data_IF_599294326936
#
_entry.id   IF_599294326936
#
_cell.length_a   1.000
_cell.length_b   1.000
_cell.length_c   1.000
_cell.angle_alpha   90.00
_cell.angle_beta   90.00
_cell.angle_gamma   90.00
#
_symmetry.space_group_name_H-M   'P 1'
#
loop_
_entity.id
_entity.type
_entity.pdbx_description
1 polymer ?
#
# COMPACT_ATOMS: atom_id res chain seq x y z
N UNK A 1 -5.77 -25.35 -20.95
CA UNK A 1 -4.39 -24.78 -20.39
C UNK A 1 -5.12 -24.03 -19.13
N UNK A 2 -4.55 -24.75 -17.67
CA UNK A 2 -5.08 -24.93 -16.80
C UNK A 2 -5.13 -23.50 -15.93
N UNK A 3 -6.94 -23.16 -15.61
CA UNK A 3 -6.55 -21.60 -14.92
C UNK A 3 -5.78 -21.86 -14.08
N UNK A 4 -5.38 -22.73 -12.69
CA UNK A 4 -4.70 -22.79 -11.63
C UNK A 4 -3.29 -22.30 -12.11
N UNK A 5 -2.71 -22.75 -13.49
CA UNK A 5 -0.98 -22.49 -13.46
C UNK A 5 -1.41 -20.75 -13.70
N UNK A 6 -2.02 -20.08 -14.89
CA UNK A 6 -2.23 -18.83 -14.95
C UNK A 6 -2.48 -17.82 -13.79
N UNK A 7 -3.13 -18.78 -13.05
CA UNK A 7 -3.29 -17.57 -11.72
C UNK A 7 -2.13 -17.66 -10.78
N UNK A 8 -1.22 -18.80 -10.75
CA UNK A 8 -0.19 -19.00 -9.56
C UNK A 8 1.22 -18.21 -10.32
N UNK A 9 1.26 -18.23 -11.56
CA UNK A 9 2.04 -16.87 -12.38
C UNK A 9 1.85 -15.94 -12.15
N UNK A 10 0.73 -14.91 -12.38
CA UNK A 10 -0.02 -14.30 -11.76
C UNK A 10 0.04 -13.45 -10.89
N UNK A 11 -0.02 -14.64 -9.57
CA UNK A 11 0.35 -14.21 -8.11
C UNK A 11 1.82 -13.91 -7.82
N UNK A 12 2.80 -14.97 -8.74
CA UNK A 12 4.28 -15.02 -8.44
C UNK A 12 4.46 -13.38 -8.91
N UNK A 13 4.09 -13.24 -10.22
CA UNK A 13 4.15 -11.70 -10.93
C UNK A 13 3.78 -10.59 -9.95
N UNK A 14 3.01 -10.07 -9.42
CA UNK A 14 2.63 -9.35 -8.65
C UNK A 14 3.59 -9.80 -7.28
N UNK A 15 3.51 -10.28 -6.83
CA UNK A 15 4.53 -10.24 -6.14
C UNK A 15 6.18 -9.18 -6.05
N UNK A 16 6.48 -10.16 -6.79
CA UNK A 16 7.81 -9.70 -7.19
C UNK A 16 7.50 -8.32 -7.87
N UNK A 17 6.25 -7.32 -8.35
CA UNK A 17 6.25 -6.09 -8.76
C UNK A 17 5.70 -5.67 -7.05
N UNK A 18 5.33 -6.14 -6.28
CA UNK A 18 5.21 -5.55 -4.92
C UNK A 18 6.53 -4.99 -4.19
N UNK A 19 7.67 -5.96 -4.52
CA UNK A 19 8.90 -5.82 -4.12
C UNK A 19 9.53 -4.65 -4.88
N UNK A 20 9.55 -4.75 -6.13
CA UNK A 20 10.08 -3.74 -7.04
C UNK A 20 9.81 -3.01 -6.46
N UNK A 21 8.31 -2.09 -5.95
CA UNK A 21 8.49 -0.88 -5.78
C UNK A 21 8.43 -0.34 -4.80
N UNK A 22 9.00 -1.16 -3.58
CA UNK A 22 9.48 -1.63 -2.55
C UNK A 22 10.98 -1.05 -2.77
N UNK A 23 11.84 -1.73 -3.81
CA UNK A 23 12.89 -1.21 -3.90
C UNK A 23 12.91 0.27 -4.49
N UNK A 24 12.35 0.79 -5.50
CA UNK A 24 12.51 1.75 -5.68
C UNK A 24 11.98 2.83 -4.78
N UNK A 25 11.07 2.93 -3.48
CA UNK A 25 11.07 3.80 -2.57
C UNK A 25 11.64 4.06 -1.62
N UNK A 26 12.81 2.95 -1.65
CA UNK A 26 13.93 2.77 -0.93
C UNK A 26 14.78 3.54 -1.73
N UNK A 27 15.29 3.40 -2.83
CA UNK A 27 16.43 4.14 -3.74
C UNK A 27 15.78 5.84 -3.87
N UNK A 28 14.48 5.99 -4.36
CA UNK A 28 14.27 7.46 -4.14
C UNK A 28 14.19 7.98 -2.37
N UNK A 29 14.11 7.61 -1.42
CA UNK A 29 14.66 7.74 -0.16
C UNK A 29 16.30 8.23 0.11
N UNK A 30 16.61 6.84 -0.41
CA UNK A 30 18.78 6.86 0.07
C UNK A 30 19.43 7.40 -1.28
N UNK A 31 18.84 7.02 -2.29
CA UNK A 31 19.74 7.74 -3.64
C UNK A 31 19.28 9.19 -3.92
N UNK A 32 18.30 9.29 -4.16
CA UNK A 32 17.64 11.07 -4.32
C UNK A 32 17.45 11.46 -3.45
N UNK A 33 17.76 10.85 -1.57
CA UNK A 33 17.55 12.22 -0.70
C UNK A 33 16.12 12.62 -0.44
N UNK A 34 15.11 11.95 -0.72
CA UNK A 34 13.16 12.30 -0.46
C UNK A 34 13.24 11.98 0.27
N UNK A 35 12.99 12.67 1.45
CA UNK A 35 12.44 12.20 3.04
C UNK A 35 10.74 12.09 2.49
N UNK A 36 10.88 11.00 3.20
CA UNK A 36 9.20 9.86 3.04
C UNK A 36 8.41 11.00 4.08
N UNK A 37 7.18 11.44 3.45
CA UNK A 37 5.79 12.19 4.73
C UNK A 37 5.65 10.61 5.72
N UNK A 38 5.15 10.69 6.79
CA UNK A 38 4.75 9.96 7.73
C UNK A 38 3.35 8.83 6.94
N UNK A 39 2.71 9.90 5.99
CA UNK A 39 1.63 8.87 5.59
C UNK A 39 2.59 8.08 4.37
N UNK A 40 3.23 8.20 3.61
CA UNK A 40 4.28 7.30 2.45
C UNK A 40 5.02 6.03 3.76
N UNK A 41 5.59 6.43 4.58
CA UNK A 41 6.14 5.59 5.43
C UNK A 41 4.55 4.16 6.13
N UNK A 42 3.43 4.81 5.96
CA UNK A 42 2.54 4.16 6.14
C UNK A 42 2.31 3.50 4.91
N UNK A 43 2.14 3.61 4.08
CA UNK A 43 1.73 3.47 2.65
C UNK A 43 2.83 2.11 2.46
N UNK A 44 4.53 2.70 2.27
CA UNK A 44 5.57 1.31 2.25
C UNK A 44 4.47 -0.07 3.39
N UNK A 45 4.43 0.92 4.75
CA UNK A 45 4.03 -0.57 5.47
C UNK A 45 3.21 -1.54 4.89
N UNK A 46 1.72 -1.08 4.57
CA UNK A 46 1.06 -1.85 3.71
C UNK A 46 1.03 -2.51 2.47
N UNK A 47 2.30 -1.93 1.65
CA UNK A 47 3.36 -2.61 0.42
C UNK A 47 3.84 -3.83 1.10
N UNK A 48 4.33 -4.06 2.34
CA UNK A 48 5.04 -4.75 2.98
C UNK A 48 4.19 -6.12 3.00
N UNK A 49 2.91 -5.35 3.68
CA UNK A 49 1.79 -6.74 4.37
C UNK A 49 1.18 -6.87 2.97
N UNK A 50 0.76 -6.08 2.16
CA UNK A 50 -0.08 -6.64 0.64
C UNK A 50 1.18 -7.77 -0.16
N UNK A 51 2.71 -7.87 -0.02
CA UNK A 51 3.70 -8.22 -0.28
C UNK A 51 3.58 -9.75 0.13
N UNK A 52 3.83 -9.96 1.43
CA UNK A 52 3.97 -11.19 2.36
C UNK A 52 2.26 -11.86 2.36
N UNK A 53 1.63 -11.42 2.16
CA UNK A 53 -0.15 -12.12 1.85
C UNK A 53 0.05 -12.34 0.65
N UNK A 54 0.31 -12.05 -0.40
CA UNK A 54 0.83 -12.61 -2.19
C UNK A 54 1.40 -13.73 -2.16
N UNK A 55 2.57 -13.41 -1.81
CA UNK A 55 4.09 -14.63 -1.40
C UNK A 55 3.24 -16.16 -0.86
N UNK A 56 2.54 -15.18 0.81
CA UNK A 56 2.08 -16.51 1.24
C UNK A 56 1.06 -17.33 0.44
N UNK A 57 0.45 -16.75 -0.25
CA UNK A 57 -0.77 -17.30 -1.16
C UNK A 57 0.05 -18.28 -2.70
N UNK A 58 0.54 -17.56 -2.96
CA UNK A 58 1.25 -18.31 -4.07
C UNK A 58 2.20 -19.68 -3.07
N UNK A 59 2.54 -19.31 -2.45
CA UNK A 59 3.14 -20.49 -1.66
C UNK A 59 2.32 -21.67 -0.95
N UNK A 60 1.33 -21.18 -0.61
CA UNK A 60 -0.37 -22.16 -0.19
C UNK A 60 -1.28 -22.27 -1.10
N UNK A 61 -0.77 -21.93 -2.23
CA UNK A 61 -2.08 -22.64 -3.61
C UNK A 61 -2.28 -24.24 -3.02
N UNK A 62 -1.19 -25.15 -2.79
CA UNK A 62 -1.90 -26.58 -2.68
C UNK A 62 -3.09 -26.74 -1.66
N UNK A 63 -3.21 -25.84 -0.90
CA UNK A 63 -4.29 -25.75 0.03
C UNK A 63 -5.29 -24.82 -0.10
N UNK A 64 -6.12 -24.62 -0.29
CA UNK A 64 -6.97 -24.20 -0.95
C UNK A 64 -7.72 -22.74 0.00
N UNK A 65 -8.18 -23.38 1.30
CA UNK A 65 -8.46 -22.58 2.69
C UNK A 65 -7.15 -22.09 3.06
N UNK A 66 -6.06 -22.22 2.97
CA UNK A 66 -5.32 -21.26 3.79
C UNK A 66 -4.91 -20.46 2.18
N UNK A 67 -4.68 -20.42 1.28
CA UNK A 67 -4.70 -19.38 -0.29
C UNK A 67 -5.83 -18.46 -0.10
N UNK A 68 -7.52 -19.04 0.34
CA UNK A 68 -8.32 -17.96 0.40
C UNK A 68 -8.30 -17.47 1.55
N UNK A 69 -7.79 -17.45 2.66
CA UNK A 69 -7.66 -16.82 3.50
C UNK A 69 -6.43 -15.72 3.40
N UNK A 70 -5.48 -16.15 3.18
CA UNK A 70 -4.27 -15.04 2.18
C UNK A 70 -5.11 -14.04 1.18
N UNK A 71 -5.75 -14.57 0.17
CA UNK A 71 -6.31 -13.71 -0.71
C UNK A 71 -7.08 -12.72 -0.09
N UNK A 72 -7.90 -13.20 1.01
CA UNK A 72 -8.64 -11.90 1.84
C UNK A 72 -7.98 -10.89 2.11
N UNK A 73 -7.29 -11.49 2.95
CA UNK A 73 -6.16 -10.32 3.19
C UNK A 73 -5.51 -9.75 2.40
N UNK A 74 -5.13 -9.85 1.30
CA UNK A 74 -4.62 -9.82 0.28
C UNK A 74 -5.75 -8.24 -0.24
N UNK A 75 -7.38 -8.93 -0.36
CA UNK A 75 -8.30 -7.58 -0.88
C UNK A 75 -8.01 -6.37 0.41
N UNK A 76 -7.94 -6.73 1.77
CA UNK A 76 -8.25 -6.12 2.73
C UNK A 76 -6.65 -5.04 2.79
N UNK A 77 -6.02 -5.77 2.14
CA UNK A 77 -4.44 -4.65 3.00
C UNK A 77 -4.43 -3.72 1.02
N UNK A 78 -5.01 -4.00 0.19
CA UNK A 78 -5.10 -3.40 -0.87
C UNK A 78 -6.25 -2.27 -0.96
N UNK A 79 -7.02 -2.68 -0.37
CA UNK A 79 -8.59 -1.62 0.18
C UNK A 79 -7.96 -0.74 1.11
N UNK A 80 -7.38 -1.19 2.29
CA UNK A 80 -6.40 -0.03 3.04
C UNK A 80 -5.63 0.98 2.31
N UNK A 81 -4.77 0.18 1.46
CA UNK A 81 -4.08 0.89 1.09
C UNK A 81 -4.30 2.16 -0.04
N UNK A 82 -5.22 1.43 -0.99
CA UNK A 82 -6.14 2.80 -1.46
C UNK A 82 -6.35 3.99 -0.75
N UNK A 83 -7.24 3.45 0.28
CA UNK A 83 -7.77 4.94 1.27
C UNK A 83 -7.08 5.45 1.72
N UNK A 84 -5.60 4.91 2.38
CA UNK A 84 -4.43 5.66 2.26
C UNK A 84 -3.49 6.77 1.37
N UNK A 85 -3.98 5.93 0.13
CA UNK A 85 -3.05 6.90 -0.79
C UNK A 85 -4.28 7.85 -1.31
N UNK A 86 -5.30 7.47 -1.63
CA UNK A 86 -6.44 8.63 -1.54
C UNK A 86 -6.52 9.07 -0.66
N UNK A 87 -6.75 9.32 0.61
CA UNK A 87 -6.00 10.81 2.09
C UNK A 87 -4.96 11.37 1.18
N UNK A 88 -3.48 10.51 1.37
CA UNK A 88 -3.07 11.65 0.77
C UNK A 88 -3.11 11.94 -0.57
N UNK A 89 -3.75 11.81 -1.38
CA UNK A 89 -3.21 12.48 -2.57
C UNK A 89 -4.60 14.00 -2.76
N UNK A 90 -5.54 13.70 -1.32
CA UNK A 90 -6.62 14.52 -0.62
C UNK A 90 -5.82 15.97 -0.42
N UNK A 91 -4.89 15.16 0.31
CA UNK A 91 -3.91 16.16 1.42
C UNK A 91 -2.92 17.08 0.48
N UNK A 92 -2.64 16.80 -0.56
CA UNK A 92 -1.62 17.43 -2.03
C UNK A 92 -2.88 18.83 -2.46
N UNK A 93 -3.88 18.24 -2.35
CA UNK A 93 -4.76 19.35 -3.11
C UNK A 93 -5.15 20.37 -1.75
N UNK A 94 -4.99 19.95 -0.44
CA UNK A 94 -5.44 21.19 0.69
C UNK A 94 -4.33 22.24 1.06
N UNK A 95 -4.62 23.28 0.99
CA UNK A 95 -3.38 24.45 1.25
C UNK A 95 -2.72 23.97 2.10
N UNK A 96 -1.75 24.47 2.95
CA UNK A 96 -0.04 24.20 3.42
C UNK A 96 -0.51 24.91 4.68
N UNK A 97 -1.55 26.04 4.32
CA UNK A 97 -1.87 26.87 5.53
C UNK A 97 -2.99 26.22 6.30
N UNK A 98 -3.64 25.19 6.12
CA UNK A 98 -4.68 24.90 6.57
C UNK A 98 -4.32 23.09 6.92
N UNK A 99 -3.51 22.85 6.80
CA UNK A 99 -2.83 21.90 7.91
C UNK A 99 -1.71 21.72 9.17
N UNK A 100 -1.76 21.30 9.99
CA UNK A 100 -0.85 21.01 10.76
C UNK A 100 0.72 21.49 10.56
N UNK A 101 1.53 22.03 11.23
CA UNK A 101 3.41 22.03 11.26
C UNK A 101 3.33 20.60 11.25
N UNK A 102 4.53 20.36 10.52
CA UNK A 102 5.75 19.60 10.21
C UNK A 102 5.27 18.58 11.56
N UNK A 103 5.31 16.98 11.49
CA UNK A 103 5.10 16.13 12.51
C UNK A 103 6.26 15.54 13.19
N UNK A 104 6.21 15.39 14.41
CA UNK A 104 7.94 14.75 14.84
C UNK A 104 8.43 13.82 14.13
N UNK A 105 9.71 13.57 14.42
CA UNK A 105 9.90 12.58 14.00
C UNK A 105 9.28 10.92 14.41
N UNK A 106 8.94 9.74 13.63
CA UNK A 106 8.43 9.09 14.10
C UNK A 106 8.87 8.37 15.14
N UNK A 107 10.44 8.87 15.85
CA UNK A 107 11.09 8.23 16.89
C UNK A 107 10.26 8.50 18.17
N UNK A 108 10.22 10.47 18.04
CA UNK A 108 9.43 10.98 19.06
C UNK A 108 8.15 10.64 19.28
N UNK A 109 7.64 10.35 17.91
CA UNK A 109 6.19 9.73 18.16
C UNK A 109 5.84 8.72 18.74
N UNK A 110 6.67 7.80 18.35
CA UNK A 110 6.29 6.41 19.42
C UNK A 110 6.69 6.37 20.91
N UNK A 111 7.81 7.08 21.55
CA UNK A 111 7.95 7.84 22.73
C UNK A 111 7.36 8.36 23.46
N UNK A 112 6.47 9.39 22.87
CA UNK A 112 5.60 9.72 23.09
C UNK A 112 4.50 10.36 23.40
N UNK A 113 3.85 9.20 22.46
CA UNK A 113 2.55 9.25 22.44
C UNK A 113 1.62 8.24 22.20
N UNK A 114 0.11 7.49 22.65
CA UNK A 114 -0.03 6.57 22.54
C UNK A 114 -0.03 5.84 21.13
N UNK A 115 -0.31 4.63 20.90
CA UNK A 115 -0.52 4.46 19.28
C UNK A 115 -2.09 4.67 18.63
N UNK A 116 -3.23 5.09 19.51
CA UNK A 116 -4.27 5.74 18.92
C UNK A 116 -4.25 7.12 18.21
N UNK A 117 -3.13 7.76 18.90
CA UNK A 117 -2.60 9.32 18.46
C UNK A 117 -2.09 9.41 17.81
N UNK A 118 -0.63 8.35 17.67
CA UNK A 118 0.10 8.43 16.22
C UNK A 118 -1.04 8.62 15.27
N UNK A 119 -1.44 7.34 15.24
CA UNK A 119 -2.85 7.07 13.95
C UNK A 119 -3.20 8.57 13.70
N UNK A 120 -4.21 8.92 14.81
CA UNK A 120 -4.83 10.16 14.62
C UNK A 120 -4.00 11.62 14.02
N UNK A 121 -2.78 11.22 14.42
CA UNK A 121 -1.90 12.28 14.08
C UNK A 121 -1.29 12.58 12.12
N UNK A 122 -1.29 11.29 12.24
CA UNK A 122 -0.34 11.14 11.00
C UNK A 122 -1.64 10.95 10.19
N UNK A 123 -2.97 9.93 9.97
CA UNK A 123 -3.80 10.75 9.51
C UNK A 123 -4.79 11.66 9.49
N UNK A 124 -4.11 12.74 9.85
CA UNK A 124 -4.77 14.66 10.33
C UNK A 124 -3.77 15.05 9.12
N UNK A 125 -2.19 14.20 8.65
CA UNK A 125 -1.38 14.85 7.64
C UNK A 125 -0.41 16.33 8.31
N UNK A 126 0.64 16.52 7.97
CA UNK A 126 1.39 17.71 7.98
C UNK A 126 1.63 18.14 6.41
N UNK A 127 1.68 19.75 7.04
CA UNK A 127 2.29 20.44 5.57
C UNK A 127 3.36 19.56 4.64
N UNK A 128 4.37 18.72 5.25
CA UNK A 128 4.86 17.64 4.58
C UNK A 128 3.97 17.00 3.32
N UNK A 129 2.83 16.75 3.84
CA UNK A 129 2.25 15.69 2.97
C UNK A 129 1.70 16.40 1.75
N UNK A 130 1.95 18.08 1.86
CA UNK A 130 1.06 18.92 0.95
C UNK A 130 2.24 18.82 0.43
N UNK A 131 3.29 18.60 0.05
CA UNK A 131 4.46 19.23 -0.92
C UNK A 131 4.66 18.05 -1.79
N UNK A 132 4.78 18.71 -3.00
CA UNK A 132 4.70 17.46 -4.46
C UNK A 132 6.56 17.48 -4.65
N UNK A 133 6.79 16.16 -4.16
CA UNK A 133 8.56 16.07 -4.39
C UNK A 133 8.73 15.44 -5.61
N UNK A 134 7.83 15.02 -6.62
CA UNK A 134 8.42 14.81 -7.50
C UNK A 134 7.24 13.48 -8.07
N UNK A 135 6.96 13.85 -9.77
CA UNK A 135 6.02 13.27 -11.09
C UNK A 135 6.62 12.30 -11.53
N UNK A 136 5.83 11.64 -12.32
CA UNK A 136 6.22 10.73 -13.23
C UNK A 136 5.09 10.88 -13.94
N UNK A 137 5.16 11.51 -15.73
CA UNK A 137 4.30 11.16 -16.40
C UNK A 137 2.44 12.46 -16.01
N UNK A 138 3.32 13.22 -15.03
CA UNK A 138 2.35 14.11 -14.72
C UNK A 138 1.23 13.62 -13.60
N UNK A 139 1.66 12.85 -12.48
CA UNK A 139 1.41 11.86 -11.54
C UNK A 139 2.13 12.10 -10.37
N UNK A 140 2.08 12.38 -9.42
CA UNK A 140 2.27 12.95 -7.95
C UNK A 140 2.55 10.96 -7.60
N UNK A 141 3.92 11.00 -6.94
CA UNK A 141 3.95 9.89 -6.16
C UNK A 141 2.72 9.13 -5.14
N UNK A 142 1.82 9.82 -4.62
CA UNK A 142 0.84 9.27 -3.66
C UNK A 142 -0.47 8.78 -5.19
N UNK A 143 -0.88 9.35 -6.27
CA UNK A 143 -1.74 9.34 -7.29
C UNK A 143 -1.28 7.83 -7.91
N UNK A 144 0.61 7.53 -8.04
CA UNK A 144 0.74 6.28 -8.47
C UNK A 144 0.35 5.34 -7.80
N UNK A 145 0.59 5.55 -6.58
CA UNK A 145 0.49 4.61 -5.24
C UNK A 145 -0.98 4.15 -5.07
N UNK A 146 -1.93 4.95 -5.41
CA UNK A 146 -3.65 5.17 -5.30
C UNK A 146 -3.80 4.02 -6.28
N UNK A 147 -3.32 4.19 -7.91
CA UNK A 147 -3.78 3.76 -9.14
C UNK A 147 -2.91 2.53 -8.50
N UNK A 148 -1.60 1.50 -8.02
CA UNK A 148 -1.26 0.72 -8.10
C UNK A 148 -1.86 -0.42 -7.09
N UNK A 149 -2.74 0.26 -5.58
CA UNK A 149 -3.33 -0.45 -5.01
C UNK A 149 -5.03 -0.76 -5.33
N UNK A 150 -5.01 0.03 -6.48
CA UNK A 150 -6.41 0.06 -7.01
C UNK A 150 -6.31 -1.56 -8.38
N UNK A 151 -5.03 -1.64 -8.59
CA UNK A 151 -4.75 -2.72 -9.66
C UNK A 151 -4.76 -3.89 -8.78
N UNK A 152 -3.97 -3.81 -7.44
CA UNK A 152 -3.91 -4.96 -6.67
C UNK A 152 -5.41 -5.57 -5.77
N UNK A 153 -6.04 -4.20 -5.73
CA UNK A 153 -7.52 -4.68 -5.49
C UNK A 153 -8.39 -5.26 -6.04
N UNK A 154 -8.64 -4.86 -7.46
CA UNK A 154 -9.20 -5.87 -8.66
C UNK A 154 -8.62 -6.88 -8.92
N UNK A 155 -7.60 -6.88 -8.87
CA UNK A 155 -6.60 -8.76 -9.53
C UNK A 155 -6.78 -9.53 -7.93
N UNK A 156 -7.15 -9.19 -7.04
CA UNK A 156 -7.41 -9.91 -5.89
C UNK A 156 -8.97 -10.25 -5.86
N UNK A 157 -9.59 -9.33 -6.03
CA UNK A 157 -10.57 -9.66 -6.20
C UNK A 157 -11.75 -10.78 -7.57
N UNK A 158 -10.90 -10.43 -8.75
CA UNK A 158 -11.25 -11.12 -9.39
C UNK A 158 -10.48 -12.62 -9.06
N UNK A 159 -9.64 -12.82 -8.47
CA UNK A 159 -8.93 -14.39 -8.07
C UNK A 159 -10.02 -14.83 -6.45
N UNK A 160 -10.91 -13.80 -5.65
CA UNK A 160 -11.59 -14.02 -5.03
C UNK A 160 -12.84 -14.48 -5.17
N UNK A 161 -13.19 -14.56 -6.60
CA UNK A 161 -14.69 -14.41 -6.97
C UNK A 161 -15.41 -15.83 -7.47
N UNK A 162 -14.50 -16.58 -7.92
CA UNK A 162 -14.29 -18.29 -8.03
C UNK A 162 -14.47 -18.96 -7.26
N UNK A 163 -13.67 -18.50 -5.74
CA UNK A 163 -13.96 -19.04 -4.43
C UNK A 163 -15.37 -18.89 -3.54
N UNK A 164 -16.31 -17.60 -4.04
CA UNK A 164 -16.81 -17.67 -3.66
C UNK A 164 -18.54 -18.29 -4.18
N UNK A 165 -18.06 -18.66 -5.40
CA UNK A 165 -19.44 -19.34 -6.00
C UNK A 165 -18.99 -21.07 -6.02
N UNK A 166 -18.04 -21.38 -5.90
CA UNK A 166 -17.61 -23.21 -5.54
C UNK A 166 -18.06 -23.19 -4.00
N UNK A 167 -18.32 -22.70 -3.77
CA UNK A 167 -18.95 -23.17 -1.86
C UNK A 167 -20.83 -23.34 -1.59
N UNK A 168 -21.10 -23.24 -3.13
CA UNK A 168 -22.57 -24.10 -3.41
C UNK A 168 -22.56 -25.17 -4.10
#
# INVERSE_FOLDING_TARGET
>A
MNSDFIYGRATLVASLLTIVFLIIAVIMQYGFKMMPCPLCLVQRGVFVLLFITILSEYLSRNKAKVSATFRLFSVFFSAAGMGIAGRHVWLQNTPASELPSCLPSLDYLIDTFSFAQIITKVFAGSSECSEVSWTFLGLTIPEQTFIIFFLYFIFSLIKFYPFLHQGK
#
